data_IF_725420160272
#
_entry.id   IF_725420160272
#
_cell.length_a   1.000
_cell.length_b   1.000
_cell.length_c   1.000
_cell.angle_alpha   90.00
_cell.angle_beta   90.00
_cell.angle_gamma   90.00
#
_symmetry.space_group_name_H-M   'P 1'
#
loop_
_entity.id
_entity.type
_entity.pdbx_description
1 polymer ?
#
# COMPACT_ATOMS: atom_id res chain seq x y z
N UNK A 1 1.60 8.31 -12.78
CA UNK A 1 1.91 6.55 -12.96
C UNK A 1 1.94 5.78 -11.73
N UNK A 2 1.89 4.63 -11.68
CA UNK A 2 2.25 4.23 -10.04
C UNK A 2 3.36 4.02 -10.02
N UNK A 3 4.56 4.76 -10.60
CA UNK A 3 5.82 4.68 -10.30
C UNK A 3 6.01 6.10 -8.99
N UNK A 4 5.80 7.33 -9.90
CA UNK A 4 5.60 8.20 -9.16
C UNK A 4 4.96 8.63 -7.85
N UNK A 5 3.55 7.78 -7.67
CA UNK A 5 3.00 7.75 -6.74
C UNK A 5 3.74 7.06 -5.16
N UNK A 6 4.30 5.59 -5.80
CA UNK A 6 5.26 4.92 -4.82
C UNK A 6 5.93 5.87 -4.24
N UNK A 7 7.13 6.58 -5.56
CA UNK A 7 8.09 7.47 -4.68
C UNK A 7 7.67 8.70 -3.64
N UNK A 8 6.35 9.05 -3.98
CA UNK A 8 5.55 10.05 -3.28
C UNK A 8 5.52 9.67 -2.01
N UNK A 9 4.95 8.02 -1.75
CA UNK A 9 4.11 7.56 -0.90
C UNK A 9 5.56 6.86 -0.01
N UNK A 10 6.82 6.38 -0.30
CA UNK A 10 7.47 6.04 0.28
C UNK A 10 8.39 6.39 1.55
N UNK A 11 8.73 7.86 1.23
CA UNK A 11 9.23 8.39 2.99
C UNK A 11 8.42 8.67 3.26
N UNK A 12 7.23 8.66 3.46
CA UNK A 12 5.84 8.93 4.51
C UNK A 12 5.92 7.60 5.36
N UNK A 13 5.78 5.78 4.36
CA UNK A 13 5.90 5.12 4.72
C UNK A 13 6.91 4.29 5.75
N UNK A 14 8.23 4.39 4.95
CA UNK A 14 9.52 4.33 5.89
C UNK A 14 9.47 5.15 7.14
N UNK A 15 9.09 6.40 7.05
CA UNK A 15 9.09 7.24 8.65
C UNK A 15 8.00 6.86 9.58
N UNK A 16 7.29 5.94 9.45
CA UNK A 16 6.43 5.21 10.28
C UNK A 16 6.60 4.44 11.54
N UNK A 17 7.00 5.11 12.52
CA UNK A 17 7.58 4.35 13.73
C UNK A 17 6.37 3.88 15.38
N UNK A 18 5.36 4.08 14.88
CA UNK A 18 4.54 4.05 15.64
C UNK A 18 2.85 3.11 14.95
N UNK A 19 1.97 2.86 15.82
CA UNK A 19 0.94 2.46 15.34
C UNK A 19 -0.01 3.60 14.67
N UNK A 20 -0.47 2.91 13.48
CA UNK A 20 -1.17 4.07 12.36
C UNK A 20 -2.16 3.71 11.80
N UNK A 21 -3.39 4.43 12.18
CA UNK A 21 -4.23 4.11 10.63
C UNK A 21 -3.85 5.09 9.57
N UNK A 22 -4.33 4.84 8.54
CA UNK A 22 -4.01 5.62 7.41
C UNK A 22 -5.28 5.47 6.56
N UNK A 23 -5.90 6.65 6.22
CA UNK A 23 -7.18 5.87 5.71
C UNK A 23 -6.09 7.10 4.05
N UNK A 24 -6.72 6.72 2.80
CA UNK A 24 -6.11 6.88 1.91
C UNK A 24 -7.35 6.45 0.50
N UNK A 25 -6.41 6.59 -0.93
CA UNK A 25 -7.24 5.97 -1.98
C UNK A 25 -6.69 4.72 -2.33
N UNK A 26 -7.55 4.26 -3.16
CA UNK A 26 -6.83 2.95 -3.72
C UNK A 26 -5.50 2.28 -4.23
N UNK A 27 -4.73 3.83 -5.05
CA UNK A 27 -3.89 4.02 -5.88
C UNK A 27 -2.70 3.85 -4.43
N UNK A 28 -2.63 4.37 -3.24
CA UNK A 28 -1.69 4.00 -2.39
C UNK A 28 -1.59 3.18 -2.24
N UNK A 29 -2.96 2.03 -2.18
CA UNK A 29 -2.93 0.78 -1.13
C UNK A 29 -2.49 -0.01 -2.14
N UNK A 30 -1.93 0.24 -3.34
CA UNK A 30 -1.48 -0.16 -4.76
C UNK A 30 0.04 -0.10 -4.24
N UNK A 31 0.21 0.86 -4.00
CA UNK A 31 1.28 1.52 -4.05
C UNK A 31 2.31 0.69 -2.64
N UNK A 32 1.27 0.14 -2.03
CA UNK A 32 1.92 -0.54 -0.39
C UNK A 32 1.81 -1.84 -1.39
N UNK A 33 1.43 -2.53 -1.63
CA UNK A 33 1.38 -4.09 -2.30
C UNK A 33 2.81 -4.41 -3.31
N UNK A 34 3.09 -3.12 -4.00
CA UNK A 34 4.74 -2.81 -4.45
C UNK A 34 5.65 -2.76 -3.41
N UNK A 35 5.74 -2.10 -2.49
CA UNK A 35 6.92 -1.66 -1.39
C UNK A 35 6.83 -2.49 -0.36
N UNK A 36 5.77 -3.70 -0.20
CA UNK A 36 5.53 -4.79 0.80
C UNK A 36 6.40 -5.93 0.52
N UNK A 37 5.72 -6.48 -0.79
CA UNK A 37 5.37 -7.34 -1.57
C UNK A 37 6.60 -7.47 -2.75
N UNK A 38 7.21 -6.98 -2.96
CA UNK A 38 7.10 -6.65 -4.20
C UNK A 38 6.92 -6.63 -5.53
N UNK A 39 5.25 -6.73 -5.18
CA UNK A 39 4.47 -7.40 -6.65
C UNK A 39 4.73 -6.14 -7.75
N UNK A 40 4.89 -6.76 -8.66
CA UNK A 40 5.24 -5.90 -10.28
C UNK A 40 4.15 -4.74 -10.69
N UNK A 41 4.53 -3.76 -11.59
CA UNK A 41 4.00 -2.65 -11.25
C UNK A 41 2.68 -3.07 -11.94
N UNK A 42 2.44 -3.38 -13.30
CA UNK A 42 0.88 -4.20 -13.90
C UNK A 42 -0.15 -4.71 -13.17
N UNK A 43 0.79 -5.65 -12.31
CA UNK A 43 -0.41 -6.76 -11.00
C UNK A 43 -1.25 -5.65 -10.32
N UNK A 44 -0.17 -5.19 -9.81
CA UNK A 44 -0.17 -3.78 -8.58
C UNK A 44 -1.57 -2.59 -9.06
N UNK A 45 -1.50 -2.44 -10.46
CA UNK A 45 -2.08 -1.14 -10.83
C UNK A 45 -3.75 -2.58 -11.25
N UNK A 46 -3.68 -2.85 -11.05
CA UNK A 46 -4.86 -4.36 -11.49
C UNK A 46 -5.41 -4.96 -10.59
N UNK A 47 -4.61 -4.91 -9.09
CA UNK A 47 -5.04 -5.32 -8.35
C UNK A 47 -6.39 -4.63 -7.78
N UNK A 48 -7.44 -5.42 -7.63
CA UNK A 48 -8.91 -5.19 -6.95
C UNK A 48 -8.84 -4.23 -5.54
N UNK A 49 -9.18 -3.28 -4.67
CA UNK A 49 -9.01 -2.56 -3.75
C UNK A 49 -10.50 -2.80 -3.50
N UNK A 50 -10.48 -3.57 -2.35
CA UNK A 50 -12.17 -3.54 -2.12
C UNK A 50 -12.30 -2.41 -1.43
N UNK A 51 -13.60 -1.27 -1.20
CA UNK A 51 -14.22 -0.32 -0.30
C UNK A 51 -14.72 -1.03 0.69
N UNK A 52 -15.25 -0.22 1.74
CA UNK A 52 -15.40 -0.98 3.17
C UNK A 52 -14.61 -2.69 3.93
N UNK A 53 -13.45 -2.05 3.29
CA UNK A 53 -12.40 -3.14 3.96
C UNK A 53 -11.27 -2.27 4.42
N UNK A 54 -10.52 -3.00 5.79
CA UNK A 54 -9.22 -2.98 6.37
C UNK A 54 -8.69 -3.61 6.08
N UNK A 55 -6.97 -2.97 5.06
CA UNK A 55 -6.06 -3.58 5.25
C UNK A 55 -4.95 -3.50 6.19
N UNK A 56 -4.84 -4.81 7.46
CA UNK A 56 -3.39 -4.78 8.29
C UNK A 56 -2.13 -5.18 7.43
N UNK A 57 -1.48 -3.78 7.96
CA UNK A 57 -0.11 -4.24 7.60
C UNK A 57 0.62 -4.93 8.81
N UNK A 58 1.28 -6.15 8.83
CA UNK A 58 1.91 -5.79 9.88
C UNK A 58 3.38 -7.15 9.72
N UNK A 59 4.12 -6.89 9.68
CA UNK A 59 6.13 -6.40 8.98
C UNK A 59 5.97 -6.64 7.92
N UNK A 60 5.82 -8.30 7.02
CA UNK A 60 5.72 -8.11 5.53
C UNK A 60 4.60 -8.66 4.93
N UNK A 61 3.56 -8.80 5.66
CA UNK A 61 2.26 -8.84 5.39
C UNK A 61 1.00 -7.91 5.18
N UNK A 62 0.33 -8.09 4.11
CA UNK A 62 -1.05 -7.28 3.77
C UNK A 62 -1.98 -8.33 3.77
N UNK A 63 -3.22 -7.76 5.00
CA UNK A 63 -4.26 -8.72 5.30
C UNK A 63 -5.43 -8.16 5.08
N UNK A 64 -6.48 -8.19 3.82
CA UNK A 64 -7.71 -7.99 3.80
C UNK A 64 -8.60 -8.34 5.50
N UNK A 65 -8.90 -7.59 6.14
CA UNK A 65 -10.08 -7.76 7.28
C UNK A 65 -11.63 -7.33 7.17
#
# INVERSE_FOLDING_TARGET
>A
SYQMLLERVKPWFDALDRHTVCVTHGGVVRALFRMVLGMPEKEAARLNVPHDRLLRLEGRRLEWL
#
